data_IF_453887421764
#
_entry.id   IF_453887421764
#
_cell.length_a   1.000
_cell.length_b   1.000
_cell.length_c   1.000
_cell.angle_alpha   90.00
_cell.angle_beta   90.00
_cell.angle_gamma   90.00
#
_symmetry.space_group_name_H-M   'P 1'
#
loop_
_entity.id
_entity.type
_entity.pdbx_description
1 polymer ?
#
# COMPACT_ATOMS: atom_id res chain seq x y z
N UNK A 1 -2.49 29.50 2.87
CA UNK A 1 -3.08 28.35 2.93
C UNK A 1 -3.82 27.43 3.84
N UNK A 2 -4.79 26.66 3.24
CA UNK A 2 -5.60 26.14 4.18
C UNK A 2 -5.15 24.85 4.98
N UNK A 3 -6.05 24.43 5.78
CA UNK A 3 -5.31 23.12 6.79
C UNK A 3 -5.35 22.41 5.94
N UNK A 4 -6.07 21.84 5.11
CA UNK A 4 -6.27 21.12 4.11
C UNK A 4 -4.73 21.08 2.97
N UNK A 5 -4.81 22.15 2.29
CA UNK A 5 -3.83 22.28 1.57
C UNK A 5 -1.95 22.44 2.53
N UNK A 6 -2.15 22.64 3.68
CA UNK A 6 -0.76 22.21 4.69
C UNK A 6 -0.73 20.37 4.51
N UNK A 7 -2.06 19.82 4.71
CA UNK A 7 -1.84 18.67 5.03
C UNK A 7 -1.34 17.25 3.74
N UNK A 8 -1.70 17.93 2.97
CA UNK A 8 -1.23 17.16 1.47
C UNK A 8 0.10 17.48 1.29
N UNK A 9 0.40 18.54 1.26
CA UNK A 9 2.08 19.18 1.47
C UNK A 9 2.61 18.42 2.46
N UNK A 10 2.48 17.72 3.37
CA UNK A 10 2.72 17.64 4.48
C UNK A 10 3.12 16.09 3.94
N UNK A 11 2.00 15.56 3.96
CA UNK A 11 2.10 13.67 3.24
C UNK A 11 3.04 13.72 2.25
N UNK A 12 2.98 14.48 1.05
CA UNK A 12 3.52 14.16 0.08
C UNK A 12 5.44 14.33 0.65
N UNK A 13 5.78 15.30 1.47
CA UNK A 13 7.28 15.42 2.10
C UNK A 13 7.25 14.37 3.07
N UNK A 14 6.50 13.86 3.52
CA UNK A 14 6.95 12.40 4.18
C UNK A 14 7.16 11.32 3.96
N UNK A 15 6.06 11.31 2.65
CA UNK A 15 6.10 10.21 1.84
C UNK A 15 7.28 9.91 0.84
N UNK A 16 7.67 11.30 0.54
CA UNK A 16 9.20 11.77 0.11
C UNK A 16 10.45 11.02 0.77
N UNK A 17 10.41 11.67 2.04
CA UNK A 17 11.80 11.13 3.14
C UNK A 17 11.37 9.89 3.18
N UNK A 18 10.30 9.40 3.80
CA UNK A 18 10.73 7.64 3.88
C UNK A 18 11.01 6.76 2.41
N UNK A 19 10.80 7.34 1.06
CA UNK A 19 11.58 6.77 0.02
C UNK A 19 12.48 7.12 0.11
N UNK A 20 13.75 8.54 0.24
CA UNK A 20 15.16 8.96 0.20
C UNK A 20 15.51 8.29 1.41
N UNK A 21 14.70 7.11 2.40
CA UNK A 21 15.37 7.00 3.17
C UNK A 21 15.47 4.93 3.13
N UNK A 22 14.98 5.08 2.06
CA UNK A 22 14.94 3.43 1.71
C UNK A 22 13.58 2.47 2.64
N UNK A 23 13.07 3.31 3.42
CA UNK A 23 11.18 2.62 3.87
C UNK A 23 10.45 2.72 3.49
N UNK A 24 10.37 3.06 2.40
CA UNK A 24 9.22 3.39 1.42
C UNK A 24 9.76 2.71 -0.31
N UNK A 25 8.92 2.12 -0.96
CA UNK A 25 9.22 1.45 -2.21
C UNK A 25 8.91 2.05 -3.50
N UNK A 26 8.96 2.56 -4.14
CA UNK A 26 7.93 2.79 -6.11
C UNK A 26 7.56 1.60 -6.15
N UNK A 27 6.21 1.78 -6.50
CA UNK A 27 5.45 0.48 -6.71
C UNK A 27 4.93 1.47 -8.33
N UNK A 28 4.01 0.35 -8.97
CA UNK A 28 2.89 0.78 -10.19
C UNK A 28 1.57 -0.49 -9.91
N UNK A 29 0.64 0.75 -9.40
CA UNK A 29 -0.91 -0.40 -9.61
C UNK A 29 -1.77 -0.36 -10.67
N UNK A 30 -2.18 -1.24 -10.50
CA UNK A 30 -2.80 -1.48 -11.57
C UNK A 30 -4.60 -1.67 -11.15
N UNK A 31 -5.47 -1.36 -11.73
CA UNK A 31 -7.02 -1.37 -10.80
C UNK A 31 -7.47 -2.98 -11.72
N UNK A 32 -8.59 -3.51 -10.91
CA UNK A 32 -9.13 -4.48 -11.49
C UNK A 32 -9.64 -4.21 -13.26
N UNK A 33 -9.23 -5.64 -13.99
CA UNK A 33 -9.91 -5.44 -15.20
C UNK A 33 -9.00 -4.27 -16.16
N UNK A 34 -8.09 -3.55 -15.64
CA UNK A 34 -7.58 -2.54 -16.54
C UNK A 34 -6.12 -3.35 -17.14
N UNK A 35 -6.05 -2.83 -18.48
CA UNK A 35 -4.25 -3.21 -18.88
C UNK A 35 -3.25 -2.79 -18.59
N UNK A 36 -2.02 -3.37 -18.40
CA UNK A 36 -0.85 -2.93 -17.77
C UNK A 36 -0.09 -1.40 -17.91
N UNK A 37 -1.10 -0.99 -19.49
CA UNK A 37 -0.56 0.30 -19.66
C UNK A 37 -1.12 1.27 -18.99
N UNK A 38 -2.74 1.03 -17.83
CA UNK A 38 -2.82 1.86 -17.19
C UNK A 38 -2.78 1.85 -16.02
N UNK A 39 -1.54 1.27 -15.73
CA UNK A 39 -0.69 1.44 -14.61
C UNK A 39 -0.27 2.75 -13.75
N UNK A 40 -0.72 3.08 -13.27
CA UNK A 40 0.16 4.50 -12.30
C UNK A 40 0.80 3.76 -10.87
N UNK A 41 1.43 4.87 -10.98
CA UNK A 41 3.21 4.81 -10.35
C UNK A 41 2.67 5.43 -9.10
N UNK A 42 3.32 4.99 -7.82
CA UNK A 42 2.79 5.13 -6.60
C UNK A 42 4.30 4.72 -5.33
N UNK A 43 4.49 5.37 -4.06
CA UNK A 43 4.95 4.72 -3.61
C UNK A 43 4.15 3.55 -1.84
N UNK A 44 4.76 3.02 -1.74
CA UNK A 44 4.82 1.99 -0.96
C UNK A 44 4.89 2.15 0.26
N UNK A 45 4.35 1.54 1.45
CA UNK A 45 5.29 0.37 2.71
C UNK A 45 4.86 -1.11 2.56
N UNK A 46 5.78 -1.95 2.05
CA UNK A 46 5.71 -3.26 2.18
C UNK A 46 5.61 -4.03 3.43
N UNK A 47 4.74 -4.19 4.71
CA UNK A 47 5.06 -4.87 5.29
C UNK A 47 4.75 -6.42 5.35
N UNK A 48 6.27 -6.98 5.90
CA UNK A 48 6.03 -8.55 5.44
C UNK A 48 6.78 -9.34 6.78
N UNK A 49 5.58 -8.76 8.05
CA UNK A 49 5.80 -9.67 9.40
C UNK A 49 4.25 -10.19 9.52
N UNK A 50 4.20 -11.28 10.25
CA UNK A 50 3.09 -12.03 10.78
C UNK A 50 2.15 -11.22 11.64
N UNK A 51 0.39 -10.89 11.39
CA UNK A 51 -0.28 -10.44 12.06
C UNK A 51 -0.46 -11.23 13.56
N UNK A 52 -0.04 -11.12 14.73
CA UNK A 52 -0.74 -12.16 15.52
C UNK A 52 -2.15 -11.24 16.30
N UNK A 53 -2.92 -12.17 16.04
CA UNK A 53 -3.85 -11.68 16.40
C UNK A 53 -4.39 -12.69 17.58
N UNK A 54 -4.47 -11.81 18.90
CA UNK A 54 -4.49 -12.30 19.98
C UNK A 54 -3.49 -13.36 20.90
N UNK A 55 -3.77 -13.95 22.22
CA UNK A 55 -2.92 -14.44 22.76
C UNK A 55 -2.75 -16.12 23.04
N UNK A 56 -3.05 -15.99 21.57
CA UNK A 56 -3.18 -17.58 20.84
C UNK A 56 -1.35 -18.28 19.99
N UNK A 57 -0.88 -18.90 21.13
CA UNK A 57 0.07 -19.30 20.67
C UNK A 57 0.26 -19.70 18.90
N UNK A 58 -0.71 -20.01 18.57
CA UNK A 58 -0.69 -20.60 16.81
C UNK A 58 -1.08 -19.45 16.19
N UNK A 59 -0.25 -18.65 15.54
CA UNK A 59 -0.22 -17.77 14.17
C UNK A 59 -0.78 -18.54 12.93
N UNK A 60 -2.30 -18.04 12.48
CA UNK A 60 -3.05 -18.69 11.49
C UNK A 60 -2.40 -18.01 10.00
N UNK A 61 -1.52 -18.85 9.47
CA UNK A 61 -1.01 -18.27 8.22
C UNK A 61 -2.00 -18.05 7.04
N UNK A 62 -2.72 -17.12 7.30
CA UNK A 62 -3.45 -16.36 5.94
C UNK A 62 -2.89 -15.00 6.04
N UNK A 63 -1.55 -14.53 5.14
CA UNK A 63 -1.79 -13.38 4.35
C UNK A 63 -1.20 -12.25 5.52
N UNK A 64 0.48 -12.74 5.93
CA UNK A 64 1.29 -12.15 6.43
C UNK A 64 1.74 -10.83 5.72
N UNK A 65 1.12 -10.36 4.89
CA UNK A 65 1.67 -8.79 3.91
C UNK A 65 0.38 -8.02 3.96
N UNK A 66 1.03 -6.69 4.25
CA UNK A 66 -0.19 -5.65 3.83
C UNK A 66 0.98 -4.40 3.30
N UNK A 67 -0.24 -3.99 2.37
CA UNK A 67 0.59 -2.60 1.48
C UNK A 67 0.45 -1.32 1.67
N UNK A 68 0.61 -0.22 2.57
CA UNK A 68 0.01 0.91 2.77
C UNK A 68 1.11 1.66 1.42
N UNK A 69 -0.57 2.27 0.91
CA UNK A 69 -0.15 3.55 -0.13
C UNK A 69 0.07 4.85 0.31
N UNK A 70 1.17 5.61 0.25
CA UNK A 70 1.35 6.57 0.51
C UNK A 70 0.90 7.98 -0.07
N UNK A 71 -0.38 8.70 0.55
CA UNK A 71 -0.82 9.69 -0.19
C UNK A 71 -1.08 9.44 -1.48
N UNK A 72 -2.09 8.12 -2.33
CA UNK A 72 -2.30 8.14 -3.18
C UNK A 72 -2.99 9.55 -4.08
N UNK A 73 -2.65 9.55 -5.37
CA UNK A 73 -3.18 10.43 -6.44
C UNK A 73 -5.04 9.34 -7.17
N UNK A 74 -4.69 8.36 -6.69
CA UNK A 74 -5.58 7.50 -6.68
C UNK A 74 -6.30 6.44 -5.64
N UNK A 75 -7.61 5.97 -5.70
CA UNK A 75 -7.96 5.29 -5.00
C UNK A 75 -8.19 4.12 -5.47
N UNK A 76 -6.74 3.24 -4.19
CA UNK A 76 -6.74 1.66 -4.53
C UNK A 76 -7.95 0.83 -4.32
N UNK A 77 -8.30 0.29 -4.77
CA UNK A 77 -9.86 -1.23 -4.21
C UNK A 77 -8.98 -2.43 -4.39
N UNK A 78 -10.36 -3.07 -4.16
CA UNK A 78 -10.11 -4.85 -3.60
C UNK A 78 -9.90 -5.20 -5.16
N UNK A 79 -9.08 -6.27 -5.44
CA UNK A 79 -8.89 -7.10 -6.32
C UNK A 79 -7.70 -6.54 -8.07
N UNK A 80 -7.57 -4.86 -7.15
CA UNK A 80 -6.14 -4.43 -7.51
C UNK A 80 -5.17 -5.34 -7.74
N UNK A 81 -4.13 -4.70 -8.42
CA UNK A 81 -2.66 -5.48 -8.61
C UNK A 81 -1.83 -4.47 -8.16
N UNK A 82 -0.33 -4.45 -7.16
CA UNK A 82 0.96 -3.71 -6.90
C UNK A 82 1.90 -4.52 -7.60
N UNK A 83 2.71 -3.68 -8.15
CA UNK A 83 4.17 -4.50 -8.43
C UNK A 83 5.51 -3.59 -7.63
N UNK A 84 6.11 -3.95 -7.06
CA UNK A 84 6.97 -3.60 -6.05
C UNK A 84 8.24 -4.17 -6.11
N UNK A 85 9.28 -3.71 -6.15
CA UNK A 85 10.64 -4.81 -6.52
C UNK A 85 10.57 -5.56 -7.17
N UNK A 86 9.91 -5.74 -8.00
CA UNK A 86 9.89 -7.23 -8.83
C UNK A 86 8.63 -8.24 -8.29
N UNK A 87 8.39 -8.09 -6.75
CA UNK A 87 7.11 -8.25 -6.31
C UNK A 87 6.02 -8.28 -6.51
N UNK A 88 4.78 -8.95 -6.96
CA UNK A 88 3.63 -8.40 -7.39
C UNK A 88 2.12 -8.93 -6.71
N UNK A 89 1.85 -8.08 -5.78
CA UNK A 89 0.58 -8.28 -4.93
C UNK A 89 -1.06 -8.09 -5.03
N UNK A 90 -2.07 -8.72 -5.08
CA UNK A 90 -2.95 -8.65 -5.30
C UNK A 90 -3.85 -7.94 -3.74
N UNK A 91 -4.59 -7.00 -3.94
CA UNK A 91 -5.03 -6.75 -2.60
C UNK A 91 -6.29 -7.23 -2.39
N UNK A 92 -6.59 -7.90 -0.98
CA UNK A 92 -7.81 -7.99 -0.99
C UNK A 92 -8.05 -7.24 0.40
N UNK A 93 -8.26 -8.01 1.51
CA UNK A 93 -9.05 -6.62 2.45
C UNK A 93 -8.43 -5.44 2.97
N UNK A 94 -9.04 -4.24 2.60
CA UNK A 94 -9.33 -2.89 3.54
C UNK A 94 -8.75 -3.01 4.85
N UNK A 95 -7.70 -2.66 4.71
CA UNK A 95 -7.09 -2.11 6.41
C UNK A 95 -7.86 -1.08 7.41
N UNK A 96 -7.22 -0.30 6.27
CA UNK A 96 -6.94 1.34 6.39
C UNK A 96 -7.17 1.88 5.69
N UNK A 97 -7.69 3.47 5.85
CA UNK A 97 -7.71 4.48 5.39
C UNK A 97 -7.85 5.82 6.39
N UNK A 98 -7.34 6.69 6.32
CA UNK A 98 -7.49 7.65 7.23
C UNK A 98 -7.07 9.25 6.50
N UNK A 99 -6.67 9.00 4.90
CA UNK A 99 -6.84 10.22 4.55
C UNK A 99 -5.08 10.46 3.67
N UNK A 100 -4.36 9.99 4.58
CA UNK A 100 -2.98 10.03 4.39
C UNK A 100 -2.22 8.38 4.10
N UNK A 101 -2.98 7.69 3.88
CA UNK A 101 -2.45 6.31 3.85
C UNK A 101 -3.89 5.22 3.49
N UNK A 102 -3.91 4.49 2.74
CA UNK A 102 -4.96 3.33 2.01
C UNK A 102 -4.02 2.18 2.60
N UNK A 103 -4.30 1.28 3.27
CA UNK A 103 -3.61 -0.23 3.90
C UNK A 103 -4.62 -1.41 3.50
N UNK A 104 -4.10 -2.10 2.45
CA UNK A 104 -4.62 -3.74 2.41
C UNK A 104 -3.86 -4.71 3.05
N UNK A 105 -4.16 -5.39 3.42
CA UNK A 105 -3.67 -6.82 3.37
C UNK A 105 -3.46 -7.47 1.64
N UNK A 106 -2.88 -8.61 1.40
CA UNK A 106 -2.71 -8.75 0.00
C UNK A 106 -2.05 -10.14 0.10
N UNK A 107 -1.91 -10.48 -1.04
CA UNK A 107 -1.73 -11.99 -1.44
C UNK A 107 -0.71 -12.42 -2.62
N UNK A 108 0.11 -12.89 -2.52
CA UNK A 108 0.87 -12.61 -4.07
C UNK A 108 0.71 -13.08 -5.33
N UNK A 109 0.76 -12.11 -6.14
CA UNK A 109 -0.22 -12.57 -7.66
C UNK A 109 1.00 -12.99 -8.63
N UNK A 110 0.68 -14.21 -9.08
CA UNK A 110 1.46 -14.63 -10.34
C UNK A 110 0.96 -13.51 -11.83
#
# INVERSE_FOLDING_TARGET
MSQKAFLRAFDQAAGAAFADAGMADPARYTAPGAGADAAQDCTVLVDRGTQQWGTDPMPVAAGDVSVSFLAPAFIPVKGGVVMVDGDTYRLTDKLNADGSLVRFAVVPHV
#
